data_IF_527766478948
#
_entry.id   IF_527766478948
#
_cell.length_a   1.000
_cell.length_b   1.000
_cell.length_c   1.000
_cell.angle_alpha   90.00
_cell.angle_beta   90.00
_cell.angle_gamma   90.00
#
_symmetry.space_group_name_H-M   'P 1'
#
loop_
_entity.id
_entity.type
_entity.pdbx_description
1 polymer ?
#
# COMPACT_ATOMS: atom_id res chain seq x y z
N UNK A 1 0.14 19.18 -4.22
CA UNK A 1 0.01 20.13 -2.70
C UNK A 1 -1.09 20.53 -2.37
N UNK A 2 -1.45 21.26 -1.94
CA UNK A 2 -2.95 22.20 -1.10
C UNK A 2 -3.51 23.33 -1.90
N UNK A 3 -2.86 23.86 -3.26
CA UNK A 3 -3.17 25.29 -3.10
C UNK A 3 -2.53 26.38 -2.17
N UNK A 4 -1.62 25.89 -1.30
CA UNK A 4 -1.33 26.45 -0.30
C UNK A 4 -0.31 27.97 -0.51
N UNK A 5 -0.25 28.68 -0.35
CA UNK A 5 1.09 30.05 0.27
C UNK A 5 1.96 30.27 -0.38
N UNK A 6 2.66 28.62 0.00
CA UNK A 6 3.80 28.27 -0.92
C UNK A 6 3.34 27.01 -1.53
N UNK A 7 4.05 26.44 -2.39
CA UNK A 7 3.92 25.15 -3.39
C UNK A 7 4.66 24.34 -2.57
N UNK A 8 4.57 23.18 -2.83
CA UNK A 8 5.35 21.53 -1.98
C UNK A 8 6.42 21.58 -2.39
N UNK A 9 7.25 22.58 -3.04
CA UNK A 9 8.45 22.59 -3.29
C UNK A 9 9.28 24.09 -2.47
N UNK A 10 8.24 24.79 -2.37
CA UNK A 10 8.35 25.77 -1.16
C UNK A 10 8.47 27.32 -2.35
N UNK A 11 7.80 26.95 -3.24
CA UNK A 11 8.14 28.04 -4.02
C UNK A 11 6.91 29.40 -3.60
N UNK A 12 7.46 30.60 -3.73
CA UNK A 12 6.40 31.89 -3.55
C UNK A 12 5.18 31.80 -4.55
N UNK A 13 4.13 31.28 -4.24
CA UNK A 13 2.78 31.61 -4.88
C UNK A 13 2.21 33.48 -4.98
N UNK A 14 1.66 33.35 -5.79
CA UNK A 14 0.75 34.75 -6.34
C UNK A 14 0.13 35.09 -4.83
N UNK A 15 -0.98 34.37 -4.20
CA UNK A 15 -1.22 34.02 -2.94
C UNK A 15 -0.63 34.24 -1.60
N UNK A 16 0.83 34.24 -1.85
CA UNK A 16 1.84 34.39 -0.81
C UNK A 16 2.35 35.96 -1.20
N UNK A 17 2.40 36.55 -2.31
CA UNK A 17 2.43 37.67 -2.36
C UNK A 17 1.28 38.74 -1.74
N UNK A 18 0.09 38.50 -2.23
CA UNK A 18 -1.06 39.01 -1.81
C UNK A 18 -1.17 38.97 -0.18
N UNK A 19 -0.86 38.22 0.38
CA UNK A 19 -1.09 37.75 1.99
C UNK A 19 -0.17 38.94 2.63
N UNK A 20 1.41 38.42 1.72
CA UNK A 20 2.44 39.37 2.24
C UNK A 20 2.07 40.80 2.41
N UNK A 21 1.44 41.56 1.07
CA UNK A 21 1.30 42.84 0.87
C UNK A 21 0.06 43.53 2.07
N UNK A 22 -0.72 42.37 2.15
CA UNK A 22 -1.83 43.01 3.47
C UNK A 22 -1.21 43.04 4.51
N UNK A 23 -0.56 42.25 5.38
CA UNK A 23 0.31 41.98 6.23
C UNK A 23 1.29 43.14 5.98
N UNK A 24 1.67 43.45 5.24
CA UNK A 24 2.75 44.89 5.05
C UNK A 24 1.72 46.02 5.76
N UNK A 25 0.54 46.31 4.91
CA UNK A 25 -0.12 47.49 5.15
C UNK A 25 -0.46 47.38 6.49
N UNK A 26 -0.26 46.21 7.25
CA UNK A 26 -0.65 46.71 8.53
C UNK A 26 0.36 46.19 9.72
N UNK A 27 1.47 46.30 9.33
CA UNK A 27 2.92 45.96 10.38
C UNK A 27 3.05 47.49 10.73
N UNK A 28 3.07 48.31 10.01
CA UNK A 28 3.80 49.31 10.16
C UNK A 28 5.13 49.50 10.27
N UNK A 29 5.77 48.52 9.91
CA UNK A 29 7.17 48.04 10.12
C UNK A 29 7.35 46.96 8.61
N UNK A 30 8.58 47.63 7.70
CA UNK A 30 8.83 46.93 6.67
C UNK A 30 8.67 45.40 7.01
N UNK A 31 8.39 44.47 6.28
CA UNK A 31 8.66 42.65 6.39
C UNK A 31 9.73 42.18 5.92
N UNK A 32 10.23 41.26 6.74
CA UNK A 32 11.42 40.58 6.27
C UNK A 32 11.72 40.30 5.20
N UNK A 33 13.06 40.02 4.18
CA UNK A 33 13.61 39.81 2.91
C UNK A 33 12.94 38.77 2.91
N UNK A 34 12.33 37.96 1.71
CA UNK A 34 11.91 36.52 1.12
C UNK A 34 13.31 35.74 1.27
N UNK A 35 13.51 34.61 1.97
CA UNK A 35 14.51 33.61 1.59
C UNK A 35 14.72 33.34 -0.02
N UNK A 36 16.31 33.08 -0.36
CA UNK A 36 16.24 32.84 -1.61
C UNK A 36 15.67 31.32 -2.08
N UNK A 37 14.81 31.27 -3.02
CA UNK A 37 14.39 29.91 -4.10
C UNK A 37 15.42 28.86 -3.92
N UNK A 38 14.96 27.32 -3.62
CA UNK A 38 16.13 26.40 -3.80
C UNK A 38 15.75 26.09 -5.42
N UNK A 39 17.11 26.13 -6.00
CA UNK A 39 17.13 25.67 -7.44
C UNK A 39 16.61 24.48 -7.83
N UNK A 40 16.07 24.33 -8.70
CA UNK A 40 15.33 22.69 -9.45
C UNK A 40 16.15 22.36 -10.52
N UNK A 41 16.72 21.07 -10.87
CA UNK A 41 16.88 20.46 -11.49
C UNK A 41 16.64 19.40 -12.30
N UNK A 42 16.29 19.55 -13.82
CA UNK A 42 16.11 18.36 -14.70
C UNK A 42 16.99 17.51 -15.08
N UNK A 43 16.72 16.19 -14.45
CA UNK A 43 17.67 14.70 -14.58
C UNK A 43 17.48 14.29 -15.60
N UNK A 44 18.49 13.58 -16.46
CA UNK A 44 18.33 12.99 -17.66
C UNK A 44 17.25 11.62 -17.35
N UNK A 45 16.58 11.13 -18.53
CA UNK A 45 15.70 10.09 -18.34
C UNK A 45 16.73 9.00 -17.38
N UNK A 46 16.55 8.08 -16.50
CA UNK A 46 16.96 6.96 -15.94
C UNK A 46 16.41 5.59 -16.49
N UNK A 47 17.21 4.51 -16.59
CA UNK A 47 16.44 3.38 -16.92
C UNK A 47 16.82 2.33 -15.98
N UNK A 48 15.99 1.38 -15.24
CA UNK A 48 16.54 0.81 -14.26
C UNK A 48 17.03 -0.14 -14.44
N UNK A 49 18.50 -0.48 -14.67
CA UNK A 49 19.24 -2.01 -14.85
C UNK A 49 19.39 -3.18 -14.35
N UNK A 50 18.42 -3.14 -12.82
CA UNK A 50 18.24 -3.79 -11.83
C UNK A 50 16.69 -4.61 -11.56
N UNK A 51 16.01 -5.11 -11.44
CA UNK A 51 15.10 -5.20 -10.88
C UNK A 51 14.66 -6.69 -10.00
N UNK A 52 13.97 -6.68 -8.86
CA UNK A 52 13.57 -7.98 -8.46
C UNK A 52 12.43 -7.94 -8.08
N UNK A 53 11.65 -9.31 -8.57
CA UNK A 53 10.45 -9.63 -8.73
C UNK A 53 9.58 -9.90 -7.39
N UNK A 54 8.38 -9.55 -7.04
CA UNK A 54 8.19 -9.80 -5.38
C UNK A 54 8.08 -11.46 -5.60
N UNK A 55 8.33 -12.26 -6.41
CA UNK A 55 7.90 -13.92 -5.77
C UNK A 55 9.44 -14.20 -5.49
N UNK A 56 10.10 -13.63 -6.15
CA UNK A 56 11.79 -14.16 -5.78
C UNK A 56 12.16 -13.32 -3.89
N UNK A 57 11.94 -11.90 -3.93
CA UNK A 57 12.11 -10.99 -2.99
C UNK A 57 11.43 -11.47 -1.52
N UNK A 58 10.18 -12.60 -1.71
CA UNK A 58 9.41 -13.46 -0.92
C UNK A 58 10.49 -14.64 -0.41
N UNK A 59 11.33 -15.19 -0.89
CA UNK A 59 12.46 -16.28 -0.92
C UNK A 59 13.69 -15.40 0.32
N UNK A 60 13.52 -13.84 0.77
CA UNK A 60 14.59 -13.47 1.86
C UNK A 60 13.43 -12.89 2.85
N UNK A 61 12.41 -12.98 2.88
CA UNK A 61 11.35 -12.61 3.67
C UNK A 61 11.60 -13.53 5.41
N UNK A 62 10.88 -12.71 6.34
CA UNK A 62 10.74 -13.70 7.47
C UNK A 62 9.61 -14.54 7.11
N UNK A 63 9.95 -15.74 8.00
CA UNK A 63 8.87 -16.76 7.90
C UNK A 63 7.06 -16.21 7.91
N UNK A 64 6.31 -16.11 7.35
CA UNK A 64 5.04 -15.81 7.34
C UNK A 64 4.27 -16.12 8.53
N UNK A 65 3.14 -14.78 8.90
CA UNK A 65 2.08 -15.70 9.63
C UNK A 65 0.92 -16.70 8.83
N UNK A 66 1.31 -17.54 9.50
CA UNK A 66 0.18 -18.54 9.62
C UNK A 66 -1.04 -18.20 10.11
N UNK A 67 -2.05 -18.27 9.26
CA UNK A 67 -3.48 -18.54 10.01
C UNK A 67 -4.51 -19.05 9.42
N UNK A 68 -5.80 -19.80 10.11
CA UNK A 68 -6.69 -20.45 9.49
C UNK A 68 -7.38 -19.60 8.77
N UNK A 69 -8.21 -18.54 9.13
CA UNK A 69 -8.53 -17.14 8.56
C UNK A 69 -7.68 -16.00 8.05
N UNK A 70 -8.09 -15.31 7.39
CA UNK A 70 -7.48 -14.20 7.07
C UNK A 70 -7.22 -13.25 8.33
N UNK A 71 -6.09 -12.60 8.40
CA UNK A 71 -5.92 -11.62 9.52
C UNK A 71 -5.65 -10.14 8.66
N UNK A 72 -6.20 -9.01 9.33
CA UNK A 72 -6.16 -7.70 8.98
C UNK A 72 -4.88 -7.46 9.11
N UNK A 73 -4.00 -6.54 8.62
CA UNK A 73 -3.08 -5.42 8.46
C UNK A 73 -3.19 -5.58 10.32
N UNK A 74 -3.87 -4.70 11.31
CA UNK A 74 -3.49 -3.98 12.16
C UNK A 74 -3.66 -5.27 13.21
N UNK A 75 -4.05 -6.58 12.86
CA UNK A 75 -4.09 -7.56 13.94
C UNK A 75 -2.89 -8.57 13.90
N UNK A 76 -2.20 -8.02 12.83
CA UNK A 76 -1.09 -9.00 12.84
C UNK A 76 -0.04 -9.26 13.62
N UNK A 77 0.39 -10.43 14.30
CA UNK A 77 1.58 -10.21 15.46
C UNK A 77 3.11 -9.94 14.90
N UNK A 78 3.08 -8.69 14.24
CA UNK A 78 4.16 -8.27 13.84
C UNK A 78 4.81 -6.63 14.24
N UNK A 79 5.66 -6.55 14.04
CA UNK A 79 6.06 -5.05 14.68
C UNK A 79 5.91 -4.97 16.01
N UNK A 80 6.20 -5.80 17.06
CA UNK A 80 6.03 -5.98 18.28
C UNK A 80 4.56 -5.94 18.76
N UNK A 81 3.73 -6.69 18.07
CA UNK A 81 2.60 -7.01 18.18
C UNK A 81 1.61 -5.82 18.27
N UNK A 82 1.87 -4.73 17.19
CA UNK A 82 1.57 -3.55 17.18
C UNK A 82 0.75 -3.73 15.54
N UNK A 83 1.11 -4.81 14.99
CA UNK A 83 0.33 -4.83 13.31
C UNK A 83 1.11 -4.57 12.52
N UNK A 84 0.51 -4.02 10.93
CA UNK A 84 1.23 -3.49 10.11
C UNK A 84 0.64 -2.57 9.62
N UNK A 85 1.15 -1.11 10.05
CA UNK A 85 0.40 -0.03 10.03
C UNK A 85 0.02 0.70 8.33
N UNK A 86 1.48 0.23 7.21
CA UNK A 86 1.29 0.58 5.57
C UNK A 86 1.98 -0.38 4.83
N UNK A 87 1.83 0.47 3.91
CA UNK A 87 2.57 -0.65 3.07
C UNK A 87 1.55 -1.57 2.43
N UNK A 88 2.03 -2.83 1.86
CA UNK A 88 1.68 -3.94 1.20
C UNK A 88 1.35 -5.16 1.81
N UNK A 89 0.24 -6.05 1.93
CA UNK A 89 0.31 -7.23 2.62
C UNK A 89 -0.61 -8.46 1.34
N UNK A 90 0.25 -9.22 1.12
CA UNK A 90 0.34 -10.62 0.76
C UNK A 90 -0.55 -11.60 1.53
N UNK A 91 -1.54 -12.45 0.96
CA UNK A 91 -2.01 -13.30 1.36
C UNK A 91 -2.22 -14.32 0.59
N UNK A 92 -1.44 -15.80 1.00
CA UNK A 92 -1.41 -16.82 0.57
C UNK A 92 -1.65 -17.78 0.52
N UNK A 93 -2.88 -18.66 0.38
CA UNK A 93 -3.65 -20.18 0.17
C UNK A 93 -3.53 -21.02 -0.96
N UNK A 94 -4.01 -22.25 -0.76
CA UNK A 94 -4.26 -22.89 -2.02
C UNK A 94 -5.77 -23.53 -2.27
N UNK A 95 -5.89 -23.31 -3.50
CA UNK A 95 -7.32 -23.60 -4.12
C UNK A 95 -7.42 -24.95 -4.55
N UNK A 96 -8.00 -25.84 -4.88
CA UNK A 96 -7.95 -26.94 -6.08
C UNK A 96 -9.04 -27.19 -6.65
N UNK A 97 -10.04 -25.88 -7.02
CA UNK A 97 -11.06 -25.86 -7.98
C UNK A 97 -10.96 -24.13 -8.22
N UNK A 98 -11.36 -23.93 -9.32
CA UNK A 98 -11.80 -23.02 -10.06
C UNK A 98 -13.22 -22.12 -9.69
N UNK A 99 -13.54 -20.62 -9.88
CA UNK A 99 -14.64 -20.46 -10.02
C UNK A 99 -14.98 -19.03 -9.31
N UNK A 100 -15.64 -18.26 -8.70
CA UNK A 100 -15.98 -16.99 -7.69
C UNK A 100 -15.06 -16.97 -6.64
N UNK A 101 -14.53 -16.24 -6.61
CA UNK A 101 -13.68 -15.75 -5.72
C UNK A 101 -14.09 -14.57 -5.08
N UNK A 102 -14.44 -14.21 -3.48
CA UNK A 102 -14.99 -13.10 -3.31
C UNK A 102 -15.21 -12.91 -1.56
N UNK A 103 -15.30 -11.45 -1.70
CA UNK A 103 -14.95 -11.16 -0.09
C UNK A 103 -14.50 -9.70 -0.22
N UNK A 104 -14.29 -9.09 0.97
CA UNK A 104 -13.90 -7.55 1.45
C UNK A 104 -12.20 -7.73 1.37
N UNK A 105 -12.14 -6.07 0.20
CA UNK A 105 -10.53 -6.38 0.96
C UNK A 105 -10.31 -4.88 0.67
N UNK A 106 -9.41 -4.43 1.25
CA UNK A 106 -9.46 -2.92 2.00
C UNK A 106 -7.78 -2.19 1.74
N UNK A 107 -7.72 -1.69 0.79
CA UNK A 107 -8.32 -0.87 -0.28
C UNK A 107 -8.18 -1.39 -1.57
N UNK A 108 -7.24 -2.10 -1.74
CA UNK A 108 -7.35 -2.63 -3.35
C UNK A 108 -6.13 -3.92 -3.36
N UNK A 109 -7.07 -5.16 -3.79
CA UNK A 109 -6.21 -6.35 -3.61
C UNK A 109 -6.03 -6.90 -5.41
N UNK A 110 -4.89 -7.02 -5.44
CA UNK A 110 -4.53 -7.16 -6.89
C UNK A 110 -4.77 -9.27 -6.58
N UNK A 111 -5.55 -9.64 -7.33
CA UNK A 111 -5.65 -11.18 -7.43
C UNK A 111 -4.15 -12.32 -8.15
N UNK A 112 -4.04 -13.15 -8.00
CA UNK A 112 -2.94 -13.97 -8.84
C UNK A 112 -3.05 -15.35 -8.51
N UNK A 113 -3.26 -16.11 -9.74
CA UNK A 113 -3.09 -17.62 -9.27
C UNK A 113 -1.38 -18.32 -10.21
N UNK A 114 -1.17 -18.45 -9.05
CA UNK A 114 0.40 -18.58 -9.10
C UNK A 114 0.93 -17.23 -9.21
N UNK A 115 1.93 -16.71 -10.67
CA UNK A 115 2.20 -15.88 -10.86
C UNK A 115 1.06 -14.89 -11.99
N UNK A 116 0.45 -15.45 -12.30
CA UNK A 116 -0.47 -15.06 -13.47
C UNK A 116 -1.46 -13.96 -12.75
N UNK A 117 -1.54 -12.51 -12.84
CA UNK A 117 -2.40 -12.08 -12.32
C UNK A 117 -3.82 -11.95 -13.34
N UNK A 118 -4.95 -12.21 -12.30
CA UNK A 118 -6.54 -12.65 -13.00
C UNK A 118 -7.42 -11.13 -13.11
N UNK A 119 -7.00 -10.25 -11.72
CA UNK A 119 -7.35 -9.25 -11.83
C UNK A 119 -7.43 -8.36 -9.75
N UNK A 120 -8.61 -7.63 -9.86
CA UNK A 120 -8.27 -6.56 -8.65
C UNK A 120 -9.85 -6.63 -7.68
N UNK A 121 -9.74 -6.97 -6.74
CA UNK A 121 -10.67 -6.73 -5.72
C UNK A 121 -10.55 -5.33 -5.33
N UNK A 122 -11.75 -4.51 -4.76
CA UNK A 122 -11.81 -3.92 -4.26
C UNK A 122 -13.16 -3.17 -3.67
N UNK A 123 -13.35 -1.64 -2.88
CA UNK A 123 -14.74 -1.44 -2.29
C UNK A 123 -15.90 -1.49 -3.21
N UNK A 124 -15.50 -1.64 -4.69
CA UNK A 124 -16.59 -1.97 -5.48
C UNK A 124 -16.85 -3.63 -6.00
N UNK A 125 -15.62 -3.73 -6.30
CA UNK A 125 -15.39 -5.10 -7.23
C UNK A 125 -15.46 -6.41 -6.11
N UNK A 126 -16.17 -6.65 -5.49
CA UNK A 126 -16.09 -7.54 -4.11
C UNK A 126 -16.03 -9.21 -5.14
N UNK A 127 -16.26 -9.26 -6.11
CA UNK A 127 -16.10 -10.79 -6.79
C UNK A 127 -15.10 -11.04 -7.97
N UNK A 128 -14.43 -11.78 -8.21
CA UNK A 128 -13.68 -12.06 -9.31
C UNK A 128 -13.44 -13.40 -10.09
N UNK A 129 -13.54 -13.90 -11.05
CA UNK A 129 -13.82 -15.05 -11.33
C UNK A 129 -12.42 -15.83 -11.90
N UNK A 130 -12.18 -16.72 -10.54
CA UNK A 130 -10.80 -17.70 -10.69
C UNK A 130 -10.87 -18.71 -12.14
N UNK A 131 -9.85 -18.50 -13.14
CA UNK A 131 -9.95 -19.32 -14.47
C UNK A 131 -9.52 -20.89 -14.22
N UNK A 132 -10.41 -21.62 -15.02
CA UNK A 132 -9.86 -23.01 -14.89
C UNK A 132 -8.37 -23.35 -14.24
N UNK A 133 -8.46 -24.38 -13.49
CA UNK A 133 -6.64 -24.41 -12.80
C UNK A 133 -7.36 -26.04 -12.87
N UNK A 134 -5.41 -26.30 -12.79
CA UNK A 134 -5.79 -27.87 -12.65
C UNK A 134 -5.06 -28.08 -11.40
N UNK A 135 -5.30 -29.52 -10.17
CA UNK A 135 -5.20 -29.68 -9.18
C UNK A 135 -4.69 -28.47 -8.10
N UNK A 136 -3.46 -28.96 -7.27
CA UNK A 136 -3.62 -27.76 -6.12
C UNK A 136 -2.68 -26.57 -6.97
N UNK A 137 -3.34 -25.22 -6.60
CA UNK A 137 -2.47 -24.02 -7.07
C UNK A 137 -2.75 -23.02 -5.70
N UNK A 138 -1.27 -21.86 -6.09
CA UNK A 138 -1.43 -21.13 -4.94
C UNK A 138 -2.43 -19.99 -5.61
N UNK A 139 -2.81 -19.49 -4.55
CA UNK A 139 -4.13 -18.71 -4.84
C UNK A 139 -3.68 -17.10 -3.98
N UNK A 140 -3.39 -16.25 -4.78
CA UNK A 140 -2.39 -14.85 -3.73
C UNK A 140 -3.03 -13.89 -4.02
N UNK A 141 -3.22 -13.04 -2.97
CA UNK A 141 -4.41 -11.75 -3.38
C UNK A 141 -2.85 -10.72 -2.33
N UNK A 142 -2.27 -9.84 -3.31
CA UNK A 142 -1.58 -8.39 -2.59
C UNK A 142 -2.57 -7.23 -2.24
N UNK A 143 -2.36 -7.23 -1.30
CA UNK A 143 -3.53 -5.90 -0.97
C UNK A 143 -2.74 -4.67 -0.43
N UNK A 144 -2.96 -3.34 -1.48
CA UNK A 144 -2.54 -2.16 -1.15
C UNK A 144 -3.16 -1.12 -0.01
N UNK A 145 -2.44 -0.87 1.00
CA UNK A 145 -3.41 0.22 1.88
C UNK A 145 -2.88 1.56 1.24
N UNK A 146 -4.12 2.17 0.92
CA UNK A 146 -4.53 3.63 0.26
C UNK A 146 -4.33 4.26 0.78
N UNK A 147 -4.23 4.05 2.19
CA UNK A 147 -5.11 5.19 3.55
C UNK A 147 -5.94 4.91 4.06
N UNK A 148 -5.52 5.47 5.78
CA UNK A 148 -7.08 5.34 6.36
C UNK A 148 -7.87 6.18 6.30
N UNK A 149 -8.76 6.19 6.18
CA UNK A 149 -9.54 7.59 6.44
C UNK A 149 -9.45 8.22 7.57
N UNK A 150 -9.15 9.47 7.20
CA UNK A 150 -8.81 10.48 8.15
C UNK A 150 -10.09 11.30 8.93
N UNK A 151 -11.36 11.28 8.23
CA UNK A 151 -12.78 12.30 8.40
C UNK A 151 -13.78 11.29 8.20
N UNK A 152 -14.70 11.86 9.36
CA UNK A 152 -15.99 11.29 9.31
C UNK A 152 -16.00 9.95 10.95
N UNK A 153 -17.43 9.30 10.58
CA UNK A 153 -17.66 8.22 11.63
C UNK A 153 -16.78 7.21 11.25
N UNK A 154 -16.36 6.97 10.35
CA UNK A 154 -15.86 5.44 9.86
C UNK A 154 -14.22 5.32 10.25
N UNK A 155 -13.84 5.80 11.11
CA UNK A 155 -12.39 6.40 11.05
C UNK A 155 -11.57 4.70 11.83
N UNK A 156 -13.30 4.38 13.03
CA UNK A 156 -12.56 3.37 13.62
C UNK A 156 -12.78 2.09 13.53
N UNK A 157 -13.42 2.13 11.72
CA UNK A 157 -13.49 0.81 11.18
C UNK A 157 -12.70 0.24 10.11
N UNK A 158 -11.49 1.96 10.30
CA UNK A 158 -10.02 1.88 9.07
C UNK A 158 -9.64 0.60 8.57
N UNK A 159 -9.88 -0.83 9.63
CA UNK A 159 -9.16 -1.85 9.23
C UNK A 159 -8.55 -2.05 7.92
N UNK A 160 -7.43 -2.65 7.03
CA UNK A 160 -7.04 -2.50 5.65
C UNK A 160 -6.56 -4.25 5.94
N UNK A 161 -6.30 -4.52 4.44
CA UNK A 161 -5.84 -5.63 4.13
C UNK A 161 -7.15 -6.59 4.00
N UNK A 162 -7.63 -7.87 4.19
CA UNK A 162 -8.61 -8.81 3.84
C UNK A 162 -9.41 -8.42 5.20
N UNK A 163 -10.72 -8.17 5.08
CA UNK A 163 -11.86 -8.04 6.16
C UNK A 163 -12.79 -9.38 6.32
N UNK A 164 -12.62 -9.97 7.04
CA UNK A 164 -13.45 -10.91 7.19
C UNK A 164 -13.30 -12.33 6.31
N UNK A 165 -13.70 -13.19 6.09
CA UNK A 165 -13.29 -14.34 5.16
C UNK A 165 -13.36 -14.22 3.79
N UNK A 166 -12.83 -15.07 3.00
CA UNK A 166 -12.14 -14.85 1.69
C UNK A 166 -12.97 -16.27 1.38
N UNK A 167 -14.05 -16.18 0.45
CA UNK A 167 -14.72 -17.14 -0.42
C UNK A 167 -14.32 -17.89 -1.94
N UNK A 168 -14.31 -18.90 -2.35
CA UNK A 168 -14.59 -19.60 -3.39
C UNK A 168 -15.71 -20.12 -3.50
N UNK A 169 -16.48 -19.96 -4.42
CA UNK A 169 -18.09 -20.39 -4.79
C UNK A 169 -18.81 -20.61 -3.36
N UNK A 170 -18.81 -19.73 -2.49
CA UNK A 170 -18.99 -19.47 -1.03
C UNK A 170 -18.84 -20.50 -0.41
N UNK A 171 -17.45 -21.02 -0.17
CA UNK A 171 -16.98 -22.15 0.61
C UNK A 171 -15.71 -20.91 1.18
N UNK A 172 -15.59 -20.89 2.31
CA UNK A 172 -15.19 -20.05 2.95
C UNK A 172 -13.69 -20.53 3.01
N UNK A 173 -12.48 -19.90 2.48
CA UNK A 173 -11.03 -20.47 2.19
C UNK A 173 -10.12 -20.61 3.75
N UNK A 174 -9.49 -21.58 3.87
CA UNK A 174 -8.54 -21.61 4.86
C UNK A 174 -7.20 -21.56 4.54
N UNK A 175 -6.06 -21.60 5.84
CA UNK A 175 -4.71 -21.95 5.83
C UNK A 175 -4.10 -20.98 5.09
N UNK A 176 -3.73 -19.62 5.38
CA UNK A 176 -3.62 -18.19 5.09
C UNK A 176 -2.01 -18.86 5.37
N UNK A 177 -1.07 -18.76 4.37
CA UNK A 177 0.43 -17.39 5.04
C UNK A 177 -0.05 -16.37 4.40
N UNK A 178 0.67 -15.09 5.20
CA UNK A 178 0.04 -13.95 4.93
C UNK A 178 1.57 -12.87 5.43
N UNK A 179 2.13 -12.32 4.39
CA UNK A 179 3.50 -11.85 4.66
C UNK A 179 3.03 -10.14 4.63
N UNK A 180 3.53 -9.79 5.55
CA UNK A 180 3.85 -8.65 6.15
C UNK A 180 4.99 -7.62 4.81
N UNK A 181 4.08 -6.68 4.34
CA UNK A 181 5.47 -6.30 3.33
C UNK A 181 5.17 -4.59 3.57
N UNK A 182 5.61 -4.12 4.81
CA UNK A 182 5.39 -2.70 5.59
C UNK A 182 6.55 -1.44 4.84
N UNK A 183 6.85 -2.34 4.01
CA UNK A 183 8.17 -0.86 3.20
C UNK A 183 9.04 -0.14 4.25
N UNK A 184 9.22 -0.21 5.27
CA UNK A 184 10.31 0.11 6.18
C UNK A 184 11.42 0.22 5.58
N UNK A 185 12.56 0.83 6.06
CA UNK A 185 14.36 0.64 5.96
C UNK A 185 14.30 -0.87 6.43
N UNK A 186 13.87 -1.39 7.33
CA UNK A 186 14.40 -2.85 7.66
C UNK A 186 14.01 -4.01 6.66
N UNK A 187 12.72 -3.68 5.75
CA UNK A 187 12.21 -4.59 4.50
C UNK A 187 13.52 -4.23 3.31
N UNK A 188 13.41 -2.96 3.26
CA UNK A 188 14.44 -3.18 1.92
C UNK A 188 16.19 -3.46 1.95
N UNK A 189 16.88 -3.51 3.58
CA UNK A 189 17.85 -3.52 4.11
C UNK A 189 18.12 -5.65 3.93
N UNK A 190 16.56 -6.36 3.58
CA UNK A 190 17.17 -7.58 3.19
C UNK A 190 17.02 -7.79 2.16
N UNK A 191 17.56 -7.54 1.07
CA UNK A 191 17.95 -6.94 -0.58
C UNK A 191 19.19 -6.42 -0.56
N UNK A 192 19.99 -5.80 0.22
CA UNK A 192 21.15 -5.13 0.08
C UNK A 192 22.49 -5.70 -0.81
N UNK A 193 22.97 -5.32 -1.69
CA UNK A 193 23.76 -5.70 -2.50
C UNK A 193 25.44 -6.75 -2.08
N UNK A 194 25.51 -6.37 -1.17
CA UNK A 194 26.26 -7.37 0.02
C UNK A 194 25.88 -8.60 -0.15
N UNK A 195 24.36 -8.79 -0.41
CA UNK A 195 24.08 -10.07 -0.27
C UNK A 195 24.10 -11.03 -1.10
N UNK A 196 24.19 -10.06 -2.42
CA UNK A 196 23.19 -10.48 -3.83
C UNK A 196 24.75 -10.51 -4.89
#
# INVERSE_FOLDING_TARGET
DYDAVLTEAGDYTAKYFKLRGFFGSLSGVPLPPQPDLLPKTAYEPLRPDLYLSLWDALKYMEEPVNSEKPVNMENLPVNNGNGQSFGYILYETTIASSGILSGLVRDRGQVFVNTVSVGFLDYERKKIVIPLIQGYTRLRILVENRGRVNYGNNIDDQRKGLIGNIYLNDSPLKKFRIYSLDMKKSFFQRFSVDKW
#
